data_IF_762933526402
#
_entry.id   IF_762933526402
#
_cell.length_a   1.000
_cell.length_b   1.000
_cell.length_c   1.000
_cell.angle_alpha   90.00
_cell.angle_beta   90.00
_cell.angle_gamma   90.00
#
_symmetry.space_group_name_H-M   'P 1'
#
loop_
_entity.id
_entity.type
_entity.pdbx_description
1 polymer ?
#
# COMPACT_ATOMS: atom_id res chain seq x y z
N UNK A 1 -20.69 -37.60 -19.15
CA UNK A 1 -21.79 -36.88 -17.79
C UNK A 1 -20.20 -36.84 -17.04
N UNK A 2 -19.69 -35.45 -16.66
CA UNK A 2 -19.11 -35.40 -15.33
C UNK A 2 -19.44 -35.06 -14.28
N UNK A 3 -19.10 -36.03 -13.08
CA UNK A 3 -19.60 -36.50 -11.98
C UNK A 3 -18.78 -35.58 -11.43
N UNK A 4 -20.11 -33.73 -11.21
CA UNK A 4 -19.25 -32.72 -10.54
C UNK A 4 -19.05 -33.09 -8.84
N UNK A 5 -20.11 -34.06 -8.23
CA UNK A 5 -19.88 -34.35 -6.75
C UNK A 5 -18.89 -35.37 -6.30
N UNK A 6 -18.26 -35.75 -7.39
CA UNK A 6 -16.71 -36.62 -7.45
C UNK A 6 -15.63 -35.78 -7.46
N UNK A 7 -16.07 -34.60 -8.36
CA UNK A 7 -14.69 -33.82 -9.01
C UNK A 7 -14.36 -33.22 -7.47
N UNK A 8 -15.80 -32.60 -6.86
CA UNK A 8 -15.61 -31.64 -5.64
C UNK A 8 -15.34 -32.04 -4.85
N UNK A 9 -15.53 -33.56 -4.41
CA UNK A 9 -14.78 -34.01 -3.08
C UNK A 9 -13.34 -34.39 -3.39
N UNK A 10 -12.90 -34.88 -4.30
CA UNK A 10 -11.30 -34.98 -4.74
C UNK A 10 -10.58 -33.61 -4.70
N UNK A 11 -11.08 -32.52 -5.32
CA UNK A 11 -10.64 -31.05 -4.84
C UNK A 11 -10.52 -30.76 -3.51
N UNK A 12 -11.10 -31.49 -2.49
CA UNK A 12 -11.38 -31.22 -1.52
C UNK A 12 -10.45 -31.76 -0.53
N UNK A 13 -10.42 -33.32 -0.99
CA UNK A 13 -8.88 -33.95 -0.72
C UNK A 13 -7.85 -33.36 -0.94
N UNK A 14 -7.42 -33.17 -2.25
CA UNK A 14 -5.98 -32.74 -2.84
C UNK A 14 -5.80 -30.76 -1.90
N UNK A 15 -6.87 -30.45 -1.79
CA UNK A 15 -6.81 -28.82 -1.14
C UNK A 15 -6.62 -29.55 0.24
N UNK A 16 -6.71 -30.17 1.20
CA UNK A 16 -6.23 -30.78 2.52
C UNK A 16 -5.07 -30.85 2.32
N UNK A 17 -4.49 -31.53 1.36
CA UNK A 17 -3.16 -32.07 1.08
C UNK A 17 -2.26 -31.19 1.28
N UNK A 18 -2.74 -30.49 0.13
CA UNK A 18 -1.74 -29.05 0.01
C UNK A 18 -1.58 -27.89 1.14
N UNK A 19 -2.82 -27.74 1.52
CA UNK A 19 -2.57 -27.31 2.42
C UNK A 19 -1.42 -27.62 4.59
N UNK A 20 -1.75 -28.94 4.42
CA UNK A 20 -0.75 -29.84 5.38
C UNK A 20 0.60 -29.79 4.74
N UNK A 21 0.84 -30.00 3.87
CA UNK A 21 2.46 -29.52 2.69
C UNK A 21 2.71 -28.60 3.02
N UNK A 22 1.95 -27.14 3.00
CA UNK A 22 2.26 -25.52 3.21
C UNK A 22 2.28 -25.57 4.61
N UNK A 23 1.82 -26.12 5.37
CA UNK A 23 1.99 -25.59 6.75
C UNK A 23 3.08 -26.44 7.15
N UNK A 24 3.49 -27.67 6.54
CA UNK A 24 5.22 -27.76 7.15
C UNK A 24 6.20 -27.57 6.58
N UNK A 25 5.80 -27.16 5.37
CA UNK A 25 7.06 -26.39 5.02
C UNK A 25 7.49 -24.64 5.45
N UNK A 26 6.05 -24.09 5.45
CA UNK A 26 6.16 -22.54 6.03
C UNK A 26 6.18 -21.92 7.36
N UNK A 27 5.73 -23.13 7.77
CA UNK A 27 5.54 -22.87 9.51
C UNK A 27 6.46 -24.00 10.00
N UNK A 28 6.73 -25.05 10.02
CA UNK A 28 7.73 -26.26 10.61
C UNK A 28 8.83 -26.77 10.49
N UNK A 29 9.23 -25.95 9.11
CA UNK A 29 10.34 -26.51 8.52
C UNK A 29 10.84 -27.74 8.01
N UNK A 30 9.89 -28.44 7.74
CA UNK A 30 10.37 -29.52 7.86
C UNK A 30 9.29 -30.68 7.18
N UNK A 31 9.82 -29.92 5.81
CA UNK A 31 8.81 -30.80 4.37
C UNK A 31 9.41 -32.60 4.69
N UNK A 32 8.12 -32.72 4.28
CA UNK A 32 7.49 -34.21 4.03
C UNK A 32 7.80 -34.68 2.96
N UNK A 33 7.80 -34.13 1.56
CA UNK A 33 7.53 -34.43 -0.07
C UNK A 33 8.68 -33.30 -0.35
N UNK A 34 9.22 -33.65 -1.37
CA UNK A 34 9.50 -32.96 -2.43
C UNK A 34 9.12 -31.69 -3.36
N UNK A 35 9.92 -30.85 -3.45
CA UNK A 35 9.20 -30.40 -4.06
C UNK A 35 8.74 -30.30 -5.39
N UNK A 36 9.00 -31.40 -6.90
CA UNK A 36 8.63 -32.16 -7.51
C UNK A 36 7.46 -32.28 -7.32
N UNK A 37 7.11 -32.95 -6.39
CA UNK A 37 5.87 -34.09 -5.46
C UNK A 37 4.81 -32.88 -5.20
N UNK A 38 5.57 -31.83 -4.18
CA UNK A 38 4.50 -30.74 -3.97
C UNK A 38 3.68 -29.59 -5.29
N UNK A 39 4.69 -29.77 -6.24
CA UNK A 39 4.20 -29.06 -7.33
C UNK A 39 3.59 -30.47 -8.37
N UNK A 40 3.54 -31.45 -8.22
CA UNK A 40 2.57 -32.49 -9.25
C UNK A 40 1.10 -32.64 -8.03
N UNK A 41 0.59 -32.31 -6.80
CA UNK A 41 -0.07 -31.73 -6.28
C UNK A 41 -1.03 -30.62 -6.29
N UNK A 42 -0.29 -29.55 -7.04
CA UNK A 42 -0.47 -28.15 -7.18
C UNK A 42 -1.28 -28.34 -8.95
N UNK A 43 -0.73 -29.16 -9.42
CA UNK A 43 -1.03 -29.43 -10.98
C UNK A 43 -2.43 -30.27 -11.18
N UNK A 44 -2.56 -31.16 -10.13
CA UNK A 44 -3.53 -32.17 -10.28
C UNK A 44 -5.25 -30.94 -9.27
N UNK A 45 -4.47 -30.37 -8.38
CA UNK A 45 -5.63 -29.20 -8.31
C UNK A 45 -6.25 -28.28 -9.74
N UNK A 46 -4.77 -27.97 -9.77
CA UNK A 46 -4.80 -26.59 -11.15
C UNK A 46 -6.57 -27.32 -12.02
N UNK A 47 -5.71 -28.65 -12.81
CA UNK A 47 -6.32 -29.64 -13.42
C UNK A 47 -8.06 -29.89 -13.36
N UNK A 48 -8.28 -29.96 -11.82
CA UNK A 48 -9.91 -29.82 -11.46
C UNK A 48 -10.35 -29.00 -11.56
N UNK A 49 -9.61 -27.37 -10.73
CA UNK A 49 -10.34 -26.40 -10.94
C UNK A 49 -10.96 -26.33 -12.77
N UNK A 50 -10.04 -25.92 -13.56
CA UNK A 50 -10.10 -25.80 -14.68
C UNK A 50 -11.50 -26.28 -15.56
N UNK A 51 -12.04 -27.73 -14.78
CA UNK A 51 -12.73 -28.48 -14.57
C UNK A 51 -14.42 -27.44 -14.16
N UNK A 52 -14.45 -27.29 -13.36
CA UNK A 52 -15.11 -26.26 -12.35
C UNK A 52 -14.96 -24.81 -12.28
N UNK A 53 -15.13 -23.89 -12.96
CA UNK A 53 -14.95 -22.23 -13.38
C UNK A 53 -15.70 -21.96 -11.88
N UNK A 54 -17.16 -22.48 -11.85
CA UNK A 54 -17.73 -21.48 -10.39
C UNK A 54 -17.15 -21.41 -8.93
N UNK A 55 -16.05 -22.51 -9.03
CA UNK A 55 -15.17 -22.52 -7.11
C UNK A 55 -14.52 -21.33 -7.35
N UNK A 56 -13.45 -21.12 -9.05
CA UNK A 56 -12.44 -20.54 -8.82
C UNK A 56 -12.38 -18.87 -8.33
N UNK A 57 -13.37 -18.40 -8.52
CA UNK A 57 -13.96 -16.79 -7.52
C UNK A 57 -14.00 -16.78 -6.40
N UNK A 58 -13.89 -17.94 -5.71
CA UNK A 58 -14.10 -17.61 -3.78
C UNK A 58 -12.51 -17.76 -3.03
N UNK A 59 -11.77 -17.75 -4.22
CA UNK A 59 -9.88 -17.29 -4.03
C UNK A 59 -9.65 -15.90 -3.40
N UNK A 60 -10.60 -15.63 -2.13
CA UNK A 60 -10.00 -14.46 -1.23
C UNK A 60 -9.27 -15.06 -0.32
N UNK A 61 -8.07 -15.82 -0.02
CA UNK A 61 -7.20 -15.37 1.16
C UNK A 61 -6.23 -16.03 0.56
N UNK A 62 -4.95 -15.27 0.37
CA UNK A 62 -3.83 -15.49 0.35
C UNK A 62 -2.95 -15.10 1.88
N UNK A 63 -2.45 -16.30 2.41
CA UNK A 63 -1.57 -15.78 3.45
C UNK A 63 -1.61 -17.07 4.70
N UNK A 64 -0.80 -17.82 5.25
CA UNK A 64 0.07 -18.61 6.35
C UNK A 64 -1.42 -18.60 7.50
N UNK A 65 -1.81 -19.54 7.93
CA UNK A 65 -2.09 -18.99 9.65
C UNK A 65 -0.57 -18.20 10.57
N UNK A 66 -1.36 -16.71 10.61
CA UNK A 66 -0.25 -16.37 12.00
C UNK A 66 0.43 -17.35 12.93
N UNK A 67 1.63 -16.88 13.11
CA UNK A 67 2.55 -17.44 13.99
C UNK A 67 1.82 -17.14 15.15
N UNK A 68 1.91 -18.71 16.51
CA UNK A 68 1.09 -18.91 17.34
C UNK A 68 1.78 -17.93 18.79
N UNK A 69 3.08 -17.48 18.20
CA UNK A 69 3.94 -16.80 19.44
C UNK A 69 3.05 -14.91 19.75
N UNK A 70 1.88 -15.05 19.09
CA UNK A 70 1.07 -13.45 18.84
C UNK A 70 0.32 -14.27 19.66
N UNK A 71 -0.33 -13.89 20.58
CA UNK A 71 -1.17 -14.19 21.13
C UNK A 71 -2.98 -12.95 20.28
N UNK A 72 -3.72 -14.13 20.35
CA UNK A 72 -5.33 -13.21 19.83
C UNK A 72 -5.49 -12.15 21.13
N UNK A 73 -5.47 -11.00 20.69
CA UNK A 73 -6.29 -10.29 21.83
C UNK A 73 -7.56 -9.74 21.28
N UNK A 74 -8.78 -10.88 21.57
CA UNK A 74 -10.13 -9.91 20.74
C UNK A 74 -10.18 -9.23 20.72
N UNK A 75 -10.71 -8.00 20.08
CA UNK A 75 -10.98 -7.04 19.86
C UNK A 75 -12.64 -6.97 21.01
N UNK A 76 -12.50 -6.00 22.17
CA UNK A 76 -14.09 -6.10 22.99
C UNK A 76 -15.34 -5.81 21.63
N UNK A 77 -15.04 -4.99 20.42
CA UNK A 77 -15.54 -4.36 19.42
C UNK A 77 -15.13 -5.04 18.17
N UNK A 78 -16.14 -5.59 17.36
CA UNK A 78 -15.64 -5.95 16.27
C UNK A 78 -14.92 -5.25 15.32
N UNK A 79 -13.81 -5.15 14.94
CA UNK A 79 -12.88 -4.35 13.89
C UNK A 79 -14.11 -4.20 12.64
N UNK A 80 -14.28 -3.40 12.57
CA UNK A 80 -15.23 -2.78 10.91
C UNK A 80 -14.49 -2.77 10.68
N UNK A 81 -14.57 -3.08 9.47
CA UNK A 81 -13.22 -3.15 8.07
C UNK A 81 -13.88 -1.53 7.63
N UNK A 82 -13.03 -0.87 8.02
CA UNK A 82 -13.41 0.97 6.94
C UNK A 82 -13.20 0.73 5.35
N UNK A 83 -14.59 0.59 4.31
CA UNK A 83 -14.56 0.33 2.97
C UNK A 83 -13.70 1.58 2.69
N UNK A 84 -13.21 1.22 1.34
CA UNK A 84 -12.72 1.88 0.57
C UNK A 84 -13.45 2.96 0.12
N UNK A 85 -13.00 4.02 0.27
CA UNK A 85 -14.00 5.21 -0.53
C UNK A 85 -13.16 6.07 -1.01
N UNK A 86 -13.94 6.31 -2.40
CA UNK A 86 -13.69 6.66 -3.29
C UNK A 86 -13.51 8.48 -3.99
N UNK A 87 -13.13 9.31 -4.43
CA UNK A 87 -13.78 10.44 -4.61
C UNK A 87 -12.80 10.85 -6.13
N UNK A 88 -13.53 11.93 -7.30
CA UNK A 88 -13.01 12.05 -7.90
C UNK A 88 -12.79 13.88 -8.30
N UNK A 89 -11.47 14.44 -8.51
CA UNK A 89 -11.03 15.71 -8.17
C UNK A 89 -10.20 16.05 -8.93
N UNK A 90 -9.95 17.45 -9.46
CA UNK A 90 -9.00 18.24 -10.07
C UNK A 90 -7.09 18.08 -9.15
N UNK A 91 -6.40 17.76 -9.31
CA UNK A 91 -4.79 18.10 -8.91
C UNK A 91 -5.07 20.09 -9.09
N UNK A 92 -4.55 20.43 -7.98
CA UNK A 92 -3.99 22.22 -8.44
C UNK A 92 -2.89 22.29 -8.30
N UNK A 93 -2.12 21.38 -7.64
CA UNK A 93 -0.47 21.63 -7.41
C UNK A 93 0.30 20.65 -7.18
N UNK A 94 1.38 19.99 -7.16
CA UNK A 94 2.48 19.42 -6.23
C UNK A 94 3.05 20.10 -5.28
N UNK A 95 3.46 19.16 -4.42
CA UNK A 95 3.71 19.63 -3.19
C UNK A 95 5.44 18.77 -3.01
N UNK A 96 6.57 19.18 -2.63
CA UNK A 96 7.51 18.33 -2.32
C UNK A 96 7.83 18.09 -0.81
N UNK A 97 7.14 17.14 -0.04
CA UNK A 97 7.88 17.18 1.60
C UNK A 97 8.41 16.53 2.05
N UNK A 98 9.43 16.95 2.70
CA UNK A 98 10.53 16.47 3.24
C UNK A 98 10.38 16.40 4.87
N UNK A 99 10.94 14.52 4.62
CA UNK A 99 10.57 13.61 5.68
C UNK A 99 11.60 13.90 7.02
N UNK A 100 11.46 12.98 7.86
CA UNK A 100 12.74 13.05 8.37
C UNK A 100 13.69 12.29 8.57
N UNK A 101 14.35 11.55 7.05
CA UNK A 101 14.97 11.51 6.73
C UNK A 101 15.74 12.17 5.45
N UNK A 102 15.36 13.11 5.47
CA UNK A 102 15.34 14.37 4.10
C UNK A 102 15.05 13.71 2.84
N UNK A 103 14.46 12.41 2.77
CA UNK A 103 13.29 12.22 1.64
C UNK A 103 12.72 13.01 0.95
N UNK A 104 12.04 13.64 -0.26
CA UNK A 104 11.24 14.07 -0.49
C UNK A 104 10.47 13.83 -1.60
N UNK A 105 9.13 13.44 -0.40
CA UNK A 105 8.01 13.08 -0.88
C UNK A 105 6.95 13.89 -1.25
N UNK A 106 6.88 13.61 -2.41
CA UNK A 106 5.68 14.03 -3.86
C UNK A 106 4.24 14.02 -3.26
N UNK A 107 3.49 15.09 -3.45
CA UNK A 107 2.08 15.15 -2.80
C UNK A 107 1.17 15.99 -3.43
N UNK A 108 -0.18 15.49 -4.13
CA UNK A 108 -0.59 15.94 -4.29
C UNK A 108 -1.71 17.21 -3.60
N UNK A 109 -1.68 18.59 -4.38
CA UNK A 109 -2.19 19.36 -3.42
C UNK A 109 -3.88 18.84 -4.74
N UNK A 110 -5.42 18.93 -3.89
CA UNK A 110 -6.33 19.10 -4.49
C UNK A 110 -7.54 19.69 -4.14
N UNK A 111 -8.42 20.11 -5.03
CA UNK A 111 -9.65 21.03 -5.13
C UNK A 111 -10.26 19.98 -4.00
N UNK A 112 -10.74 20.91 -2.35
CA UNK A 112 -11.25 19.95 -1.12
C UNK A 112 -12.26 18.87 -2.21
N UNK A 113 -12.43 17.57 -1.48
CA UNK A 113 -13.60 16.66 -1.97
C UNK A 113 -13.74 16.07 -0.83
N UNK A 114 -14.61 15.46 0.07
CA UNK A 114 -15.35 14.89 0.95
C UNK A 114 -15.33 13.26 0.27
N UNK A 115 -14.44 12.64 0.86
CA UNK A 115 -14.36 11.08 0.41
C UNK A 115 -14.52 10.14 2.14
N UNK A 116 -15.88 9.33 1.71
CA UNK A 116 -15.86 8.64 3.02
C UNK A 116 -16.35 9.76 4.56
N UNK A 117 -16.91 10.73 4.14
CA UNK A 117 -16.98 11.67 5.19
C UNK A 117 -15.75 12.68 6.08
N UNK A 118 -14.90 12.51 5.62
CA UNK A 118 -14.07 13.78 5.54
C UNK A 118 -13.41 14.37 4.31
N UNK A 119 -13.60 15.62 4.58
CA UNK A 119 -12.78 16.09 3.42
C UNK A 119 -10.94 16.04 3.25
N UNK A 120 -10.79 15.83 2.20
CA UNK A 120 -9.63 15.51 1.74
C UNK A 120 -9.20 16.73 0.84
N UNK A 121 -8.11 17.11 1.25
CA UNK A 121 -7.58 18.22 0.34
C UNK A 121 -5.87 18.17 -0.35
N UNK A 122 -5.42 16.53 0.21
CA UNK A 122 -4.25 16.05 -0.35
C UNK A 122 -4.00 14.98 -0.06
N UNK A 123 -3.46 13.94 -1.38
CA UNK A 123 -3.27 12.77 -1.44
C UNK A 123 -1.71 12.64 -1.99
N UNK A 124 -1.40 11.54 -1.03
CA UNK A 124 0.59 11.01 -1.32
C UNK A 124 0.12 10.47 -3.25
N UNK A 125 1.78 10.86 -4.02
CA UNK A 125 2.24 10.25 -4.92
C UNK A 125 3.54 9.15 -4.64
N UNK A 126 3.03 8.79 -3.63
CA UNK A 126 4.53 8.00 -3.04
C UNK A 126 5.80 8.14 -3.47
N UNK A 127 5.86 8.14 -4.74
CA UNK A 127 7.67 8.27 -5.02
C UNK A 127 7.20 8.86 -6.65
N UNK A 128 8.90 9.33 -6.82
CA UNK A 128 8.66 9.93 -8.52
C UNK A 128 8.79 8.46 -9.56
N UNK A 129 8.92 7.27 -9.39
CA UNK A 129 8.64 6.49 -10.33
C UNK A 129 6.92 6.37 -10.18
N UNK A 130 6.48 6.29 -9.38
CA UNK A 130 4.68 6.12 -9.15
C UNK A 130 3.92 7.50 -10.57
N UNK A 131 4.89 9.00 -10.41
CA UNK A 131 4.35 10.02 -10.46
C UNK A 131 4.39 9.58 -12.43
N UNK A 132 5.75 9.26 -12.90
CA UNK A 132 5.68 9.11 -14.22
C UNK A 132 5.44 7.99 -14.89
N UNK A 133 4.45 7.15 -13.89
CA UNK A 133 4.47 5.48 -14.64
C UNK A 133 2.57 6.02 -14.24
N UNK A 134 2.01 6.72 -13.62
CA UNK A 134 0.99 7.11 -13.78
C UNK A 134 0.61 8.33 -14.64
N UNK A 135 1.72 9.23 -14.76
CA UNK A 135 2.02 10.38 -15.41
C UNK A 135 0.96 11.42 -15.23
N UNK A 136 0.83 11.72 -14.35
CA UNK A 136 0.09 12.61 -13.01
C UNK A 136 0.48 14.23 -13.60
N UNK A 137 -0.49 15.07 -14.23
CA UNK A 137 0.04 16.50 -13.67
C UNK A 137 -0.59 17.25 -13.22
N UNK A 138 -0.85 18.49 -13.25
CA UNK A 138 -1.42 19.60 -12.45
C UNK A 138 -2.58 20.27 -13.48
N UNK A 139 -3.64 19.67 -12.88
CA UNK A 139 -4.88 20.23 -13.92
C UNK A 139 -5.46 18.70 -14.03
N UNK A 140 -5.15 17.53 -14.05
CA UNK A 140 -6.09 16.05 -14.58
C UNK A 140 -6.61 16.19 -13.12
N UNK A 141 -7.78 15.37 -13.83
CA UNK A 141 -8.73 15.15 -12.95
C UNK A 141 -8.40 13.57 -12.53
N UNK A 142 -8.46 13.25 -11.08
CA UNK A 142 -8.06 11.91 -10.73
C UNK A 142 -8.51 11.55 -9.71
N UNK A 143 -9.14 9.69 -9.32
CA UNK A 143 -9.19 9.28 -8.39
C UNK A 143 -8.72 8.90 -7.46
N UNK A 144 -9.45 9.56 -6.30
CA UNK A 144 -8.45 9.40 -5.07
C UNK A 144 -9.06 8.31 -4.34
N UNK A 145 -8.48 7.47 -3.77
CA UNK A 145 -8.46 6.29 -2.93
C UNK A 145 -8.67 6.21 -1.28
N UNK A 146 -9.14 6.37 -0.80
CA UNK A 146 -8.96 6.25 0.90
C UNK A 146 -9.41 4.74 1.34
N UNK A 147 -9.22 4.34 1.90
CA UNK A 147 -8.81 2.98 2.98
C UNK A 147 -8.86 3.08 4.83
N UNK A 148 -10.45 3.88 5.17
CA UNK A 148 -10.32 3.91 6.41
C UNK A 148 -9.63 5.36 6.73
N UNK A 149 -9.03 5.36 7.98
CA UNK A 149 -8.28 6.18 8.26
C UNK A 149 -6.42 6.69 7.72
N UNK A 150 -6.08 5.96 6.65
CA UNK A 150 -5.15 5.93 6.08
C UNK A 150 -5.23 6.87 5.41
N UNK A 151 -3.99 7.44 5.00
CA UNK A 151 -3.90 8.32 4.06
C UNK A 151 -3.80 8.28 2.45
N UNK A 152 -4.90 9.34 2.45
CA UNK A 152 -5.33 9.16 1.20
C UNK A 152 -4.33 9.11 -0.15
N UNK A 153 -4.43 8.07 -1.18
CA UNK A 153 -3.31 7.85 -2.55
C UNK A 153 -4.59 7.89 -3.90
N UNK A 154 -3.58 8.68 -4.64
CA UNK A 154 -4.46 8.70 -5.91
C UNK A 154 -4.22 7.29 -6.53
N UNK A 155 -5.07 6.89 -6.91
CA UNK A 155 -5.57 5.69 -7.56
C UNK A 155 -5.22 5.49 -9.16
N UNK A 156 -6.26 6.27 -10.05
CA UNK A 156 -6.53 6.81 -11.22
C UNK A 156 -5.78 7.73 -11.82
N UNK A 157 -6.12 8.21 -12.85
CA UNK A 157 -5.57 9.70 -13.78
C UNK A 157 -7.15 10.01 -14.90
N UNK A 158 -7.50 10.40 -14.38
CA UNK A 158 -8.15 10.78 -15.68
C UNK A 158 -7.94 12.03 -17.12
N UNK A 159 -7.14 11.31 -18.54
CA UNK A 159 -6.50 12.17 -19.20
C UNK A 159 -7.15 13.57 -20.15
N UNK A 160 -9.03 12.39 -20.52
CA UNK A 160 -9.83 12.88 -21.57
C UNK A 160 -9.62 14.50 -21.31
N UNK A 161 -9.88 15.44 -20.49
CA UNK A 161 -9.95 16.76 -20.37
C UNK A 161 -8.09 17.61 -20.20
N UNK A 162 -7.26 16.41 -20.33
CA UNK A 162 -5.78 17.18 -20.52
C UNK A 162 -5.29 17.99 -21.26
N UNK A 163 -4.95 19.69 -21.14
CA UNK A 163 -4.50 20.31 -22.04
C UNK A 163 -2.69 19.74 -22.39
N UNK A 164 -2.47 19.83 -23.88
CA UNK A 164 -1.84 19.39 -24.65
C UNK A 164 -0.07 20.02 -23.57
N UNK A 165 -0.48 21.48 -23.59
CA UNK A 165 0.93 21.91 -23.05
C UNK A 165 0.89 21.74 -20.97
N UNK A 166 0.22 20.45 -20.74
CA UNK A 166 0.52 20.66 -19.55
C UNK A 166 1.33 19.66 -19.14
N UNK A 167 2.89 20.51 -18.29
CA UNK A 167 4.13 20.16 -17.95
C UNK A 167 4.12 19.03 -17.35
N UNK A 168 5.06 17.94 -17.12
CA UNK A 168 5.54 17.00 -16.82
C UNK A 168 5.63 17.55 -15.15
N UNK A 169 5.39 16.56 -14.28
CA UNK A 169 5.89 17.40 -12.97
C UNK A 169 7.35 16.89 -12.94
N UNK A 170 8.07 18.08 -12.23
CA UNK A 170 9.71 17.86 -12.12
C UNK A 170 10.15 18.23 -10.57
N UNK A 171 11.23 16.99 -10.08
CA UNK A 171 11.26 17.67 -8.53
C UNK A 171 11.84 18.80 -8.62
N UNK A 172 12.00 19.64 -7.18
CA UNK A 172 12.41 20.62 -7.17
C UNK A 172 14.43 20.68 -6.65
N UNK A 173 15.06 20.80 -7.77
CA UNK A 173 16.54 21.00 -7.50
C UNK A 173 16.57 21.56 -6.15
N UNK A 174 16.43 22.22 -5.63
CA UNK A 174 16.66 22.73 -4.13
C UNK A 174 15.57 22.59 -3.00
N UNK A 175 15.79 22.22 -2.30
CA UNK A 175 15.10 21.72 -1.15
C UNK A 175 13.89 22.92 -0.55
N UNK A 176 12.76 22.58 -0.98
CA UNK A 176 11.97 23.78 -0.71
C UNK A 176 12.03 23.96 0.72
N UNK A 177 12.49 23.59 1.89
CA UNK A 177 12.34 23.97 3.27
C UNK A 177 13.78 24.95 3.92
N UNK A 178 15.00 24.68 3.37
CA UNK A 178 16.01 25.06 3.25
C UNK A 178 16.90 25.80 2.35
N UNK A 179 16.37 25.60 1.40
CA UNK A 179 16.78 26.04 -0.16
C UNK A 179 18.48 24.61 -0.89
N UNK A 180 18.83 23.68 -0.16
CA UNK A 180 20.38 22.63 0.21
C UNK A 180 19.63 22.48 -1.25
N UNK A 181 21.34 22.04 -1.87
CA UNK A 181 20.55 21.27 -3.73
C UNK A 181 20.27 19.95 -3.16
N UNK A 182 19.27 19.31 -3.92
CA UNK A 182 19.19 17.98 -3.59
C UNK A 182 19.69 16.74 -4.03
N UNK A 183 19.91 15.43 -3.70
CA UNK A 183 20.80 14.70 -3.80
C UNK A 183 19.97 13.24 -4.82
N UNK A 184 20.12 12.68 -5.28
CA UNK A 184 19.59 11.61 -5.71
C UNK A 184 20.23 10.18 -5.28
N UNK A 185 19.66 9.73 -4.36
CA UNK A 185 19.83 7.95 -3.32
C UNK A 185 19.40 7.38 -3.86
N UNK A 186 19.89 6.72 -4.69
CA UNK A 186 19.34 4.99 -4.75
C UNK A 186 17.63 5.64 -5.97
N UNK A 187 16.69 5.87 -5.19
CA UNK A 187 15.09 5.70 -5.88
C UNK A 187 14.69 7.22 -5.25
N UNK A 188 15.30 7.95 -4.14
CA UNK A 188 14.48 8.72 -3.21
C UNK A 188 15.44 9.93 -4.08
N UNK A 189 14.91 11.31 -4.02
CA UNK A 189 15.16 12.48 -4.03
C UNK A 189 16.01 13.01 -2.31
N UNK A 190 16.68 13.28 -1.99
CA UNK A 190 16.91 13.77 -0.64
C UNK A 190 17.45 15.29 -0.03
N UNK A 191 17.40 15.52 0.46
CA UNK A 191 17.94 16.71 1.15
C UNK A 191 19.30 16.53 1.94
N UNK A 192 20.59 16.55 1.72
CA UNK A 192 21.24 16.20 2.57
C UNK A 192 21.94 17.08 3.93
N UNK A 193 20.86 17.90 4.02
CA UNK A 193 21.60 19.07 5.34
C UNK A 193 20.56 18.49 6.96
N UNK A 194 21.38 17.62 7.37
CA UNK A 194 20.43 16.79 8.13
C UNK A 194 19.77 17.62 9.48
N UNK A 195 20.97 18.15 9.98
CA UNK A 195 20.85 19.09 11.23
C UNK A 195 20.32 20.86 10.94
N UNK A 196 20.31 20.64 10.16
CA UNK A 196 20.31 22.40 9.25
C UNK A 196 19.01 22.86 8.85
N UNK A 197 18.56 21.47 8.05
CA UNK A 197 16.94 21.66 7.71
C UNK A 197 16.15 21.31 8.84
N UNK A 198 15.22 22.41 8.66
CA UNK A 198 14.31 22.57 10.10
C UNK A 198 13.44 21.45 9.64
N UNK A 199 12.58 21.08 8.41
CA UNK A 199 11.96 20.21 8.07
C UNK A 199 12.58 18.72 8.81
N UNK A 200 13.66 18.19 8.75
CA UNK A 200 14.15 17.25 8.57
C UNK A 200 14.36 17.15 10.54
N UNK A 201 14.84 18.15 11.14
CA UNK A 201 15.12 18.01 12.77
C UNK A 201 13.26 18.22 13.36
N UNK A 202 12.61 19.03 12.40
CA UNK A 202 10.85 18.80 13.72
C UNK A 202 10.73 16.71 12.85
N UNK A 203 10.53 17.02 12.38
CA UNK A 203 10.18 14.83 12.01
C UNK A 203 10.55 14.62 12.78
N UNK A 204 12.44 14.53 13.10
CA UNK A 204 12.89 13.56 14.20
C UNK A 204 12.51 14.08 15.27
N UNK A 205 12.69 14.81 15.67
CA UNK A 205 12.15 15.11 16.88
C UNK A 205 10.67 14.51 17.08
N UNK A 206 9.45 14.53 16.05
CA UNK A 206 8.21 14.30 16.43
C UNK A 206 8.12 12.69 16.36
N UNK A 207 9.17 12.20 15.74
CA UNK A 207 9.64 10.27 15.73
C UNK A 207 10.37 10.06 17.09
N UNK A 208 11.32 11.17 17.76
CA UNK A 208 11.23 10.99 19.02
C UNK A 208 10.43 10.38 19.85
N UNK A 209 9.63 11.75 20.36
CA UNK A 209 8.69 11.52 20.86
C UNK A 209 7.61 11.08 20.64
N UNK A 210 7.20 9.88 19.82
CA UNK A 210 6.24 9.15 19.57
C UNK A 210 6.03 8.30 20.18
N UNK A 211 5.38 7.29 20.25
CA UNK A 211 4.60 6.10 21.33
C UNK A 211 5.45 5.02 20.78
N UNK A 212 6.30 5.21 19.83
CA UNK A 212 7.27 3.78 19.54
C UNK A 212 8.23 3.96 20.01
N UNK A 213 8.54 4.93 19.81
CA UNK A 213 10.43 4.97 20.55
C UNK A 213 9.97 5.66 21.83
N UNK A 214 10.31 7.05 22.40
CA UNK A 214 10.27 7.76 24.33
C UNK A 214 8.98 7.88 24.62
N UNK A 215 8.02 7.69 24.00
CA UNK A 215 6.40 7.79 24.49
C UNK A 215 6.42 9.16 25.55
N UNK A 216 6.33 10.34 24.67
CA UNK A 216 6.43 11.37 25.13
C UNK A 216 5.49 12.17 25.09
N UNK A 217 4.32 12.23 24.33
CA UNK A 217 3.20 12.15 23.35
C UNK A 217 2.59 13.61 23.99
N UNK A 218 3.00 13.93 25.65
CA UNK A 218 2.36 15.27 26.21
C UNK A 218 3.38 16.83 25.45
N UNK A 219 4.53 16.54 24.77
CA UNK A 219 5.13 17.31 24.66
C UNK A 219 5.02 17.60 22.68
N UNK A 220 4.28 16.94 22.44
CA UNK A 220 3.99 17.10 20.98
C UNK A 220 2.12 18.12 20.93
N UNK A 221 2.00 18.29 21.53
CA UNK A 221 0.21 18.43 21.60
C UNK A 221 0.68 20.24 22.00
N UNK A 222 1.23 20.97 20.98
CA UNK A 222 1.30 22.29 20.82
C UNK A 222 0.51 22.84 19.40
N UNK A 223 -0.66 23.10 19.39
CA UNK A 223 -1.26 23.52 18.15
C UNK A 223 -0.60 24.83 17.24
#
# INVERSE_FOLDING_TARGET
>A
MINLKNLRRELAELQIQVNYHDVLYHQKNKPEITDAEYDELKRKVTKIEVQLPEIYTIRESVGAAPDERFSKIKHQEPMLSLENAYGEQGVERFLSKVGRTGVLTPVASLVPVNIGGVLVSRASLHNQDEIKRKDIREGDVVTIKRAGDVIPQIARVDRSSRHVDTPEFVFPKECPECGSKVQIERVAVRCPEEFTCRAQVIEKLKHFVSKDAFDMLALVKSR
#
